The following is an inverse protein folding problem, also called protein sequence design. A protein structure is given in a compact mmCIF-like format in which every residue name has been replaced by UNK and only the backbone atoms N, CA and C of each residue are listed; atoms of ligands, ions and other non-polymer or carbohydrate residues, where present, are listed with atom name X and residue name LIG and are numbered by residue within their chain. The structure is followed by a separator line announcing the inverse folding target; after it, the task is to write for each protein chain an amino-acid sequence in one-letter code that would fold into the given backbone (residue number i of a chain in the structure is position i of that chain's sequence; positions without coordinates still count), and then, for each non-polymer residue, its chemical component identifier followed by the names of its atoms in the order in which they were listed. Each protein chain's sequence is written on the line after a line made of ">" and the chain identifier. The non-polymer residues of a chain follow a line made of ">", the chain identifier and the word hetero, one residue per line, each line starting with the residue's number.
data_IF_065249384282
#
_entry.id   IF_065249384282
#
_cell.length_a   1.000
_cell.length_b   1.000
_cell.length_c   1.000
_cell.angle_alpha   90.00
_cell.angle_beta   90.00
_cell.angle_gamma   90.00
#
_symmetry.space_group_name_H-M   'P 1'
#
loop_
_entity.id
_entity.type
_entity.pdbx_description
1 polymer ?
#
# COMPACT_ATOMS: atom_id res chain seq x y z
N UNK A 1 8.84 -53.90 -1.03
CA UNK A 1 9.19 -54.97 -3.18
C UNK A 1 8.22 -53.79 -4.21
N UNK A 2 9.03 -54.40 -4.96
CA UNK A 2 8.31 -54.50 -6.78
C UNK A 2 7.12 -53.62 -7.05
N UNK A 3 7.08 -52.87 -8.38
CA UNK A 3 7.57 -52.86 -9.24
C UNK A 3 7.63 -51.72 -10.64
N UNK A 4 8.53 -51.25 -11.12
CA UNK A 4 8.75 -50.48 -12.52
C UNK A 4 8.10 -51.34 -13.53
N UNK A 5 7.22 -50.84 -14.16
CA UNK A 5 7.82 -51.02 -15.78
C UNK A 5 6.45 -50.00 -16.79
N UNK A 6 6.56 -49.12 -17.37
CA UNK A 6 7.14 -49.02 -18.72
C UNK A 6 6.08 -49.86 -19.54
N UNK A 7 5.51 -48.83 -20.80
CA UNK A 7 4.89 -49.17 -21.93
C UNK A 7 4.58 -47.78 -22.88
N UNK A 8 6.06 -48.43 -23.49
CA UNK A 8 5.25 -47.19 -25.26
C UNK A 8 4.97 -48.21 -26.42
N UNK A 9 3.68 -46.86 -26.72
CA UNK A 9 3.30 -47.71 -28.10
C UNK A 9 3.39 -46.56 -29.19
N UNK A 10 3.90 -46.85 -30.10
CA UNK A 10 3.67 -46.05 -31.62
C UNK A 10 2.99 -47.12 -32.15
N UNK A 11 2.03 -46.37 -32.67
CA UNK A 11 0.82 -46.88 -33.90
C UNK A 11 0.59 -45.59 -35.29
N UNK A 12 0.96 -45.62 -36.27
CA UNK A 12 0.86 -44.90 -37.67
C UNK A 12 0.69 -46.02 -38.88
N UNK A 13 0.43 -45.77 -39.96
CA UNK A 13 -0.78 -44.30 -40.44
C UNK A 13 -2.17 -44.90 -41.44
N UNK A 14 -3.35 -44.28 -41.34
CA UNK A 14 -4.34 -43.93 -42.78
C UNK A 14 -5.42 -43.41 -42.27
N UNK A 15 -5.99 -42.20 -43.31
CA UNK A 15 -5.80 -41.97 -44.63
C UNK A 15 -7.13 -41.74 -45.37
N UNK A 16 -6.66 -40.50 -46.34
CA UNK A 16 -8.09 -40.46 -47.15
C UNK A 16 -8.58 -39.55 -47.18
N UNK A 17 -8.71 -38.28 -47.88
CA UNK A 17 -9.75 -37.52 -48.42
C UNK A 17 -8.96 -35.91 -48.44
N UNK A 18 -8.52 -35.77 -49.21
CA UNK A 18 -8.49 -34.98 -50.84
C UNK A 18 -9.89 -34.00 -50.74
N UNK A 19 -9.44 -32.74 -51.55
CA UNK A 19 -9.85 -31.85 -52.33
C UNK A 19 -9.05 -31.25 -52.92
N UNK A 20 -9.00 -31.06 -53.98
CA UNK A 20 -8.39 -29.88 -55.42
C UNK A 20 -8.86 -28.69 -55.10
N UNK A 21 -8.57 -27.94 -56.33
CA UNK A 21 -7.34 -27.68 -57.29
C UNK A 21 -7.30 -25.99 -57.05
N UNK A 22 -6.06 -25.89 -57.66
CA UNK A 22 -5.84 -24.72 -58.00
C UNK A 22 -4.50 -24.65 -58.45
N UNK A 23 -3.96 -24.47 -59.69
CA UNK A 23 -2.46 -24.30 -60.33
C UNK A 23 -2.86 -23.13 -61.49
N UNK A 24 -1.75 -21.97 -61.36
CA UNK A 24 -0.86 -22.00 -62.20
C UNK A 24 0.93 -22.01 -62.00
N UNK A 25 1.62 -22.34 -63.02
CA UNK A 25 3.10 -21.95 -62.26
C UNK A 25 4.03 -21.09 -63.53
N UNK A 26 5.14 -20.63 -62.66
CA UNK A 26 6.34 -20.28 -62.85
C UNK A 26 6.74 -18.89 -64.00
N UNK A 27 7.97 -18.64 -64.21
CA UNK A 27 9.31 -18.92 -63.37
C UNK A 27 10.35 -18.63 -62.69
N UNK A 28 11.17 -18.98 -61.61
CA UNK A 28 12.68 -18.47 -61.90
C UNK A 28 13.22 -17.27 -61.88
N UNK A 29 14.33 -16.70 -61.35
CA UNK A 29 14.70 -17.27 -60.63
C UNK A 29 15.16 -16.00 -59.59
N UNK A 30 16.37 -14.96 -59.45
CA UNK A 30 17.06 -15.06 -57.89
C UNK A 30 17.37 -13.61 -57.32
N UNK A 31 18.14 -13.23 -55.92
CA UNK A 31 19.01 -12.34 -55.66
C UNK A 31 18.41 -11.10 -55.61
N UNK A 32 18.20 -10.40 -54.47
CA UNK A 32 19.25 -9.39 -53.66
C UNK A 32 17.79 -8.90 -52.51
N UNK A 33 18.23 -8.99 -51.20
CA UNK A 33 18.19 -7.93 -50.49
C UNK A 33 19.03 -6.92 -50.35
N UNK A 34 18.64 -5.46 -49.80
CA UNK A 34 19.55 -4.28 -49.61
C UNK A 34 18.73 -3.46 -49.12
N UNK A 35 18.83 -2.00 -48.64
CA UNK A 35 18.86 -2.66 -46.71
C UNK A 35 18.18 -1.21 -46.19
N UNK A 36 17.71 -1.79 -44.71
CA UNK A 36 17.55 -0.80 -43.69
C UNK A 36 16.91 -1.60 -42.66
N UNK A 37 17.01 -1.10 -41.67
CA UNK A 37 17.97 0.02 -40.84
C UNK A 37 17.54 0.92 -39.80
N UNK A 38 17.80 -0.17 -38.46
CA UNK A 38 17.21 -0.13 -37.20
C UNK A 38 18.11 -0.88 -35.91
N UNK A 39 19.47 -0.46 -36.05
CA UNK A 39 20.21 -0.32 -34.12
C UNK A 39 20.17 -1.49 -33.30
N UNK A 40 20.73 -2.51 -33.50
CA UNK A 40 21.77 -3.50 -32.58
C UNK A 40 22.88 -3.59 -32.77
N UNK A 41 23.65 -3.01 -32.16
CA UNK A 41 25.12 -2.80 -31.38
C UNK A 41 25.32 -1.64 -30.97
N UNK A 42 26.34 -1.52 -29.69
CA UNK A 42 27.72 -1.37 -29.65
C UNK A 42 28.51 -2.33 -29.04
N UNK A 43 28.35 -3.20 -29.14
CA UNK A 43 29.33 -4.08 -28.53
C UNK A 43 30.33 -5.41 -29.19
N UNK A 44 29.80 -5.34 -30.82
CA UNK A 44 30.56 -6.73 -31.44
C UNK A 44 31.63 -5.97 -32.09
N UNK A 45 31.96 -4.96 -32.05
CA UNK A 45 33.78 -4.31 -32.28
C UNK A 45 34.45 -4.71 -31.78
N UNK A 46 34.72 -5.11 -30.36
CA UNK A 46 35.64 -4.86 -29.50
C UNK A 46 36.11 -6.36 -29.44
N UNK A 47 35.39 -7.86 -29.93
CA UNK A 47 36.12 -9.35 -29.89
C UNK A 47 36.63 -9.14 -31.22
N UNK A 48 36.17 -8.17 -32.38
CA UNK A 48 36.43 -8.44 -33.96
C UNK A 48 38.55 -7.98 -34.01
N UNK A 49 38.65 -6.70 -33.33
CA UNK A 49 39.62 -6.20 -32.85
C UNK A 49 40.59 -7.09 -32.25
N UNK A 50 40.67 -7.81 -31.39
CA UNK A 50 41.57 -8.95 -30.67
C UNK A 50 42.28 -10.10 -31.51
N UNK A 51 40.65 -10.69 -33.02
CA UNK A 51 41.67 -11.89 -33.52
C UNK A 51 42.33 -11.37 -34.33
N UNK A 52 43.04 -10.34 -34.63
CA UNK A 52 43.26 -9.55 -36.06
C UNK A 52 45.13 -9.61 -35.44
N UNK A 53 45.33 -9.24 -34.05
CA UNK A 53 46.73 -9.09 -34.09
C UNK A 53 47.59 -10.64 -33.92
N UNK A 54 46.68 -11.30 -34.17
CA UNK A 54 47.24 -13.02 -33.68
C UNK A 54 47.66 -13.43 -34.94
N UNK A 55 46.93 -12.79 -36.04
CA UNK A 55 47.06 -13.69 -37.39
C UNK A 55 48.28 -13.19 -38.20
N UNK A 56 49.01 -11.61 -38.12
CA UNK A 56 49.89 -10.77 -38.64
C UNK A 56 51.51 -11.75 -38.46
N UNK A 57 51.52 -12.30 -37.65
CA UNK A 57 52.85 -12.97 -37.14
C UNK A 57 53.51 -14.32 -37.79
N UNK A 58 52.50 -14.84 -38.32
CA UNK A 58 52.32 -16.63 -39.08
C UNK A 58 53.80 -16.51 -39.46
N UNK A 59 54.62 -15.96 -39.69
CA UNK A 59 55.47 -15.66 -40.91
C UNK A 59 56.97 -16.22 -40.56
N UNK A 60 57.40 -16.49 -39.49
CA UNK A 60 59.10 -17.04 -38.96
C UNK A 60 59.28 -17.94 -38.41
N UNK A 61 59.79 -18.90 -38.27
CA UNK A 61 60.83 -20.14 -37.53
C UNK A 61 60.47 -20.54 -36.61
N UNK A 62 59.43 -19.90 -35.87
CA UNK A 62 58.81 -20.57 -34.20
C UNK A 62 57.82 -21.88 -34.26
N UNK A 63 57.15 -22.46 -35.24
CA UNK A 63 56.80 -23.50 -35.87
C UNK A 63 57.55 -24.89 -34.80
N UNK A 64 58.63 -24.82 -35.17
CA UNK A 64 58.91 -26.16 -34.00
C UNK A 64 59.32 -26.20 -32.85
N UNK A 65 58.82 -24.98 -31.99
CA UNK A 65 58.58 -25.23 -30.90
C UNK A 65 57.12 -25.59 -30.43
N UNK A 66 56.04 -25.53 -31.28
CA UNK A 66 54.42 -25.58 -31.40
C UNK A 66 54.33 -27.35 -30.50
N UNK A 67 55.34 -28.09 -31.57
CA UNK A 67 54.92 -29.92 -30.92
C UNK A 67 55.42 -29.72 -29.80
N UNK A 68 56.34 -29.26 -28.70
CA UNK A 68 56.40 -29.23 -27.44
C UNK A 68 55.25 -28.71 -26.47
N UNK A 69 54.64 -27.52 -26.97
CA UNK A 69 53.68 -26.97 -26.15
C UNK A 69 52.20 -27.55 -26.58
N UNK A 70 52.23 -28.82 -27.43
CA UNK A 70 50.98 -29.46 -27.69
C UNK A 70 50.42 -30.41 -26.66
N UNK A 71 51.24 -30.86 -25.91
CA UNK A 71 51.15 -31.72 -24.36
C UNK A 71 50.48 -31.06 -23.35
N UNK A 72 51.02 -29.50 -23.76
CA UNK A 72 50.20 -28.71 -22.57
C UNK A 72 49.04 -28.17 -23.00
N UNK A 73 48.53 -28.16 -24.36
CA UNK A 73 47.42 -27.61 -24.40
C UNK A 73 46.17 -28.54 -24.15
N UNK A 74 46.54 -29.72 -23.90
CA UNK A 74 45.66 -30.72 -23.45
C UNK A 74 45.35 -30.13 -21.66
N UNK A 75 46.07 -30.16 -21.23
CA UNK A 75 45.63 -29.68 -19.59
C UNK A 75 45.31 -28.06 -18.92
N UNK A 76 45.22 -27.29 -20.23
CA UNK A 76 44.58 -25.80 -20.15
C UNK A 76 43.18 -26.14 -20.15
N UNK A 77 42.64 -26.92 -21.43
CA UNK A 77 41.33 -26.42 -21.55
C UNK A 77 40.58 -26.69 -20.22
N UNK A 78 40.88 -27.71 -19.46
CA UNK A 78 40.13 -27.72 -18.34
C UNK A 78 40.43 -26.62 -17.34
N UNK A 79 41.57 -25.79 -17.35
CA UNK A 79 41.59 -24.50 -16.91
C UNK A 79 40.82 -23.76 -16.87
N UNK A 80 40.98 -23.33 -17.99
CA UNK A 80 39.86 -22.13 -18.92
C UNK A 80 38.46 -22.09 -18.37
N UNK A 81 38.02 -23.56 -18.28
CA UNK A 81 36.46 -23.93 -18.42
C UNK A 81 36.10 -24.39 -16.85
N UNK A 82 37.46 -24.45 -15.93
CA UNK A 82 37.32 -24.43 -14.41
C UNK A 82 37.00 -22.97 -13.57
N UNK A 83 37.59 -21.98 -15.02
CA UNK A 83 37.72 -20.56 -14.46
C UNK A 83 36.02 -19.77 -14.61
N UNK A 84 34.92 -20.71 -14.68
CA UNK A 84 34.12 -19.85 -14.06
C UNK A 84 33.99 -19.93 -12.57
N UNK A 85 35.10 -19.36 -12.01
CA UNK A 85 35.37 -19.88 -10.62
C UNK A 85 34.71 -18.93 -10.19
N UNK A 86 34.44 -18.43 -8.45
CA UNK A 86 33.49 -17.59 -8.39
C UNK A 86 34.11 -16.05 -8.19
N UNK A 87 35.65 -15.86 -8.37
CA UNK A 87 36.20 -14.73 -8.62
C UNK A 87 35.28 -13.60 -10.07
N UNK A 88 35.08 -14.54 -10.96
CA UNK A 88 34.84 -13.90 -11.95
C UNK A 88 32.97 -13.26 -11.68
N UNK A 89 32.23 -14.48 -10.65
CA UNK A 89 30.84 -14.48 -10.38
C UNK A 89 30.96 -12.80 -9.79
N UNK A 90 31.83 -12.88 -8.74
CA UNK A 90 31.57 -11.96 -7.75
C UNK A 90 32.28 -10.38 -8.66
N UNK A 91 33.41 -10.21 -9.71
CA UNK A 91 33.39 -9.12 -10.27
C UNK A 91 32.34 -9.13 -11.49
N UNK A 92 31.22 -9.57 -11.99
CA UNK A 92 30.19 -9.45 -12.44
C UNK A 92 29.17 -8.75 -11.74
N UNK A 93 28.83 -9.21 -10.56
CA UNK A 93 28.04 -8.85 -9.42
C UNK A 93 28.19 -7.47 -8.88
N UNK A 94 30.09 -7.36 -8.68
CA UNK A 94 30.27 -5.78 -8.46
C UNK A 94 29.96 -4.58 -9.26
N UNK A 95 30.52 -5.07 -10.88
CA UNK A 95 29.99 -4.82 -11.91
C UNK A 95 28.76 -4.04 -12.26
N UNK A 96 27.45 -5.34 -11.89
CA UNK A 96 26.15 -4.70 -11.76
C UNK A 96 26.00 -3.82 -11.08
N UNK A 97 26.48 -3.92 -9.35
CA UNK A 97 26.08 -3.21 -8.39
C UNK A 97 26.76 -1.82 -8.47
N UNK A 98 27.67 -1.52 -9.34
CA UNK A 98 28.06 -0.07 -10.23
C UNK A 98 27.10 0.18 -11.20
N UNK A 99 26.71 -0.57 -11.73
CA UNK A 99 25.71 -0.06 -12.69
C UNK A 99 24.64 0.33 -11.43
N UNK A 100 23.82 -0.55 -10.99
CA UNK A 100 23.02 -0.06 -10.23
C UNK A 100 23.02 1.48 -9.26
N UNK A 101 23.71 1.60 -8.67
CA UNK A 101 24.43 3.27 -8.09
C UNK A 101 24.58 3.91 -9.38
N UNK A 102 24.89 3.84 -10.37
CA UNK A 102 25.26 5.10 -11.35
C UNK A 102 23.97 5.22 -12.02
N UNK A 103 23.40 3.92 -12.50
CA UNK A 103 21.70 3.94 -13.06
C UNK A 103 21.05 4.82 -12.25
N UNK A 104 20.81 4.58 -10.97
CA UNK A 104 19.83 4.76 -9.91
C UNK A 104 20.60 6.33 -9.66
N UNK A 105 21.33 7.02 -10.21
CA UNK A 105 22.00 8.56 -9.84
C UNK A 105 20.97 9.22 -11.10
N UNK A 106 20.79 8.62 -12.36
CA UNK A 106 20.91 9.10 -13.31
C UNK A 106 19.26 9.16 -13.83
N UNK A 107 18.47 10.20 -14.57
CA UNK A 107 17.03 10.65 -15.07
C UNK A 107 16.75 9.04 -16.48
N UNK A 108 15.52 8.03 -15.97
CA UNK A 108 15.52 7.23 -16.89
C UNK A 108 16.13 6.10 -16.56
N UNK A 109 15.84 4.89 -17.77
CA UNK A 109 16.22 3.43 -17.91
C UNK A 109 15.72 2.55 -16.99
N UNK A 110 14.09 2.61 -16.02
CA UNK A 110 13.36 2.13 -15.31
C UNK A 110 13.92 0.94 -15.75
N UNK A 111 13.50 0.51 -16.99
CA UNK A 111 13.18 -1.34 -17.41
C UNK A 111 14.54 -1.74 -17.12
N UNK A 112 15.77 -1.68 -17.68
CA UNK A 112 17.01 -2.13 -17.39
C UNK A 112 17.37 -2.01 -15.65
N UNK A 113 17.15 -1.25 -15.10
CA UNK A 113 17.35 -1.03 -13.21
C UNK A 113 16.57 -2.48 -12.94
N UNK A 114 15.04 -2.56 -13.12
CA UNK A 114 14.11 -3.42 -13.12
C UNK A 114 14.72 -4.98 -13.29
N UNK A 115 14.90 -5.28 -14.26
CA UNK A 115 15.42 -6.26 -14.43
C UNK A 115 17.34 -6.61 -13.90
N UNK A 116 17.73 -6.07 -13.51
CA UNK A 116 18.79 -6.07 -12.52
C UNK A 116 18.36 -6.28 -10.71
N UNK A 117 17.59 -5.44 -10.33
CA UNK A 117 17.25 -5.65 -9.25
C UNK A 117 16.86 -7.01 -9.08
N UNK A 118 15.45 -7.43 -9.83
CA UNK A 118 14.94 -9.01 -9.94
C UNK A 118 16.19 -10.04 -10.36
N UNK A 119 16.75 -9.83 -11.37
CA UNK A 119 17.96 -10.93 -11.57
C UNK A 119 18.81 -10.98 -9.53
N UNK A 120 19.24 -9.66 -9.00
CA UNK A 120 19.69 -10.00 -7.71
C UNK A 120 18.93 -10.33 -7.05
N UNK A 121 18.15 -10.47 -6.82
CA UNK A 121 16.52 -10.50 -5.79
C UNK A 121 16.80 -12.32 -5.71
N UNK A 122 16.55 -13.12 -6.99
CA UNK A 122 17.08 -14.19 -7.36
C UNK A 122 17.99 -15.21 -7.03
N UNK A 123 19.13 -14.47 -6.90
CA UNK A 123 20.39 -15.00 -6.92
C UNK A 123 20.65 -15.32 -5.14
N UNK A 124 19.81 -13.87 -4.41
CA UNK A 124 19.59 -14.09 -3.25
C UNK A 124 20.75 -13.43 -2.27
N UNK A 125 20.11 -12.76 -1.79
CA UNK A 125 21.00 -12.13 -0.78
C UNK A 125 22.02 -11.12 -0.51
N UNK A 126 21.68 -10.09 -1.66
CA UNK A 126 22.65 -8.62 -2.14
C UNK A 126 21.49 -7.67 -0.93
N UNK A 127 21.98 -6.93 0.01
CA UNK A 127 21.48 -6.19 0.48
C UNK A 127 21.43 -4.52 -0.85
N UNK A 128 19.96 -4.44 -0.78
CA UNK A 128 19.37 -3.52 -2.22
C UNK A 128 19.43 -1.77 -1.21
N UNK A 129 19.41 -1.72 0.26
CA UNK A 129 19.54 -0.91 1.00
C UNK A 129 20.10 0.11 1.05
N UNK A 130 19.26 1.32 0.69
CA UNK A 130 20.32 2.62 0.25
C UNK A 130 20.24 3.32 -0.74
N UNK A 131 20.07 2.12 -2.18
CA UNK A 131 20.03 2.70 -3.11
C UNK A 131 19.35 3.70 -3.61
N UNK A 132 19.34 4.31 -4.36
CA UNK A 132 18.64 5.85 -4.96
C UNK A 132 18.22 5.58 -6.32
N UNK A 133 16.85 5.47 -6.16
CA UNK A 133 15.88 4.90 -7.57
C UNK A 133 14.84 5.53 -7.97
N UNK A 134 14.87 7.20 -7.75
CA UNK A 134 14.32 8.27 -7.92
C UNK A 134 13.48 8.48 -9.23
N UNK A 135 12.14 8.80 -9.22
CA UNK A 135 11.36 8.80 -10.92
C UNK A 135 11.84 7.99 -11.77
N UNK A 136 12.13 6.42 -11.49
CA UNK A 136 12.34 5.32 -12.00
C UNK A 136 10.64 5.11 -12.74
N UNK A 137 10.77 4.25 -13.35
CA UNK A 137 9.86 3.00 -13.98
C UNK A 137 10.55 1.93 -13.53
N UNK A 138 9.51 1.22 -12.41
CA UNK A 138 9.96 -0.13 -11.97
C UNK A 138 8.45 -0.49 -11.86
N UNK A 139 7.24 -0.61 -12.73
CA UNK A 139 5.78 -0.89 -12.18
C UNK A 139 6.27 -2.43 -12.81
N UNK A 140 5.12 -3.09 -11.53
CA UNK A 140 5.48 -4.34 -11.54
C UNK A 140 6.59 -5.20 -11.49
N UNK A 141 7.53 -4.64 -10.89
CA UNK A 141 8.81 -4.91 -9.88
C UNK A 141 8.68 -6.38 -9.22
N UNK A 142 9.03 -7.12 -9.07
CA UNK A 142 8.96 -8.57 -8.09
C UNK A 142 10.44 -9.09 -7.21
N UNK A 143 10.26 -8.24 -6.18
CA UNK A 143 11.44 -8.67 -5.02
C UNK A 143 10.67 -8.54 -3.82
N UNK A 144 10.26 -9.85 -3.29
CA UNK A 144 9.39 -9.99 -2.29
C UNK A 144 10.48 -10.28 -1.42
N UNK A 145 10.58 -9.98 0.09
CA UNK A 145 11.39 -10.47 1.04
C UNK A 145 12.91 -9.64 1.20
N UNK A 146 12.35 -8.56 -0.07
CA UNK A 146 14.31 -8.14 -0.18
C UNK A 146 14.46 -7.11 1.02
N UNK A 147 15.47 -6.72 1.01
CA UNK A 147 16.24 -5.89 2.07
C UNK A 147 16.46 -4.11 1.36
N UNK A 148 15.39 -3.80 1.29
CA UNK A 148 15.42 -1.95 0.87
C UNK A 148 14.74 -1.22 1.89
N UNK A 149 15.91 -1.64 3.28
CA UNK A 149 15.47 -0.48 3.87
C UNK A 149 16.62 0.80 3.27
N UNK A 150 16.04 1.97 3.93
CA UNK A 150 16.56 3.41 3.28
C UNK A 150 16.47 3.71 1.63
N UNK A 151 15.85 2.68 1.21
CA UNK A 151 15.85 3.35 -0.39
C UNK A 151 15.00 4.45 -0.86
N UNK A 152 16.03 4.77 -1.74
CA UNK A 152 15.17 6.49 -2.34
C UNK A 152 14.23 6.04 -3.61
N UNK A 153 12.73 5.42 -3.38
CA UNK A 153 11.71 5.88 -4.29
C UNK A 153 11.08 6.58 -4.62
N UNK A 154 11.82 8.07 -4.22
CA UNK A 154 10.77 9.50 -4.62
C UNK A 154 10.18 9.52 -6.13
N UNK A 155 9.00 9.81 -6.12
CA UNK A 155 8.62 10.07 -7.53
C UNK A 155 8.30 8.49 -8.65
N UNK A 156 8.63 7.78 -8.23
CA UNK A 156 9.13 6.37 -8.55
C UNK A 156 7.66 5.62 -8.88
N UNK A 157 7.64 4.88 -10.24
CA UNK A 157 6.22 4.30 -10.52
C UNK A 157 6.83 2.89 -9.67
N UNK A 158 5.63 2.18 -9.16
CA UNK A 158 6.01 0.61 -8.56
C UNK A 158 4.49 0.85 -8.46
N UNK A 159 3.87 0.91 -9.47
CA UNK A 159 2.16 0.02 -10.11
C UNK A 159 2.30 -1.02 -10.13
N UNK A 160 1.54 -1.91 -9.14
CA UNK A 160 1.62 -3.23 -9.13
C UNK A 160 2.93 -4.17 -8.74
N UNK A 161 3.81 -3.47 -8.41
CA UNK A 161 4.74 -3.79 -7.42
C UNK A 161 4.67 -5.31 -6.46
N UNK A 162 5.47 -5.77 -6.46
CA UNK A 162 5.63 -7.03 -5.66
C UNK A 162 6.56 -6.98 -4.56
N UNK A 163 6.07 -6.47 -3.61
CA UNK A 163 7.33 -6.07 -2.28
C UNK A 163 6.53 -7.18 -1.16
N UNK A 164 5.83 -8.36 -0.76
CA UNK A 164 5.38 -8.79 0.16
C UNK A 164 6.54 -9.32 0.72
N UNK A 165 6.38 -9.30 2.70
CA UNK A 165 8.01 -9.19 3.64
C UNK A 165 8.87 -8.02 3.21
N UNK A 166 9.09 -7.61 2.63
CA UNK A 166 9.95 -6.82 2.23
C UNK A 166 10.69 -5.84 3.46
N UNK A 167 11.92 -5.71 3.97
CA UNK A 167 12.19 -4.82 4.59
C UNK A 167 12.59 -3.53 4.42
N UNK A 168 11.65 -2.48 3.96
CA UNK A 168 11.53 -1.07 3.70
C UNK A 168 11.79 0.24 5.02
N UNK A 169 12.56 -0.62 6.01
CA UNK A 169 12.73 0.11 7.25
C UNK A 169 13.13 1.69 6.89
N UNK A 170 12.97 2.80 7.08
CA UNK A 170 12.73 4.22 6.83
C UNK A 170 13.24 4.16 5.30
N UNK A 171 12.48 3.71 4.43
CA UNK A 171 12.22 4.14 3.32
C UNK A 171 11.75 5.34 2.53
N UNK A 172 12.08 5.85 1.87
CA UNK A 172 11.43 6.60 1.16
C UNK A 172 10.41 6.76 -0.41
N UNK A 173 9.47 6.56 0.47
CA UNK A 173 7.96 6.74 -1.35
C UNK A 173 7.55 8.36 -1.67
N UNK A 174 8.34 9.42 -0.72
CA UNK A 174 7.25 10.47 -1.24
C UNK A 174 7.23 10.90 -2.97
N UNK A 175 6.08 10.87 -3.30
CA UNK A 175 5.33 11.37 -4.47
C UNK A 175 5.12 9.93 -5.64
N UNK A 176 5.29 8.41 -4.81
CA UNK A 176 5.61 7.67 -5.82
C UNK A 176 4.54 7.13 -5.82
N UNK A 177 4.09 6.17 -7.10
CA UNK A 177 3.07 5.46 -7.30
C UNK A 177 3.02 4.42 -7.36
N UNK A 178 2.42 3.90 -6.18
CA UNK A 178 2.33 2.10 -5.78
C UNK A 178 0.33 1.81 -5.81
N UNK A 179 0.00 2.43 -6.84
CA UNK A 179 -1.60 2.27 -7.09
C UNK A 179 -1.41 0.28 -7.21
N UNK A 180 -2.45 -0.18 -6.31
CA UNK A 180 -2.87 -2.00 -6.76
C UNK A 180 -1.14 -2.70 -6.44
N UNK A 181 0.11 -2.30 -5.70
CA UNK A 181 0.82 -3.08 -5.39
C UNK A 181 1.03 -3.55 -4.24
N UNK A 182 1.78 -4.39 -3.90
CA UNK A 182 1.86 -5.70 -2.85
C UNK A 182 2.46 -5.45 -1.81
N UNK A 183 2.09 -4.94 -0.36
CA UNK A 183 3.40 -4.74 0.24
C UNK A 183 2.43 -5.71 1.77
N UNK A 184 2.19 -6.16 1.87
CA UNK A 184 1.41 -7.46 2.75
C UNK A 184 2.73 -8.02 3.21
N UNK A 185 3.06 -7.82 4.78
CA UNK A 185 3.24 -8.26 5.50
C UNK A 185 5.13 -7.41 5.78
N UNK A 186 5.30 -6.67 5.02
CA UNK A 186 6.21 -5.80 4.53
C UNK A 186 6.59 -5.19 6.31
N UNK A 187 7.73 -4.54 5.97
CA UNK A 187 7.86 -3.72 7.45
C UNK A 187 9.05 -2.09 6.97
N UNK A 188 7.76 -1.06 7.12
CA UNK A 188 8.52 0.00 7.08
C UNK A 188 8.36 1.07 8.40
N UNK A 189 8.80 0.53 9.50
CA UNK A 189 8.50 1.87 10.86
C UNK A 189 9.29 2.84 10.42
N UNK A 190 8.86 4.17 10.54
CA UNK A 190 9.07 5.52 10.40
C UNK A 190 9.45 5.36 9.00
N UNK A 191 9.27 4.86 7.78
CA UNK A 191 8.93 5.04 5.99
C UNK A 191 8.36 6.62 5.75
N UNK A 192 8.92 6.91 4.81
CA UNK A 192 8.06 7.74 4.39
C UNK A 192 7.29 7.74 3.44
N UNK A 193 6.37 8.04 3.23
CA UNK A 193 5.03 8.11 1.81
C UNK A 193 3.99 9.17 1.50
N UNK A 194 5.09 10.23 2.01
CA UNK A 194 3.74 11.54 1.70
C UNK A 194 3.59 11.98 0.55
N UNK A 195 2.13 12.43 -0.12
CA UNK A 195 1.70 12.42 -1.19
C UNK A 195 1.89 10.92 -2.39
N UNK A 196 1.67 10.31 -1.84
CA UNK A 196 2.13 9.42 -2.69
C UNK A 196 0.56 8.36 -2.64
N UNK A 197 0.68 7.89 -4.31
CA UNK A 197 -0.81 6.31 -4.78
C UNK A 197 -0.26 5.83 -4.35
N UNK A 198 -1.32 5.36 -2.93
CA UNK A 198 -1.15 4.03 -2.52
C UNK A 198 -3.04 3.24 -2.41
N UNK A 199 -3.35 4.15 -3.55
CA UNK A 199 -4.61 3.16 -3.82
C UNK A 199 -4.39 1.91 -4.40
N UNK A 200 -5.71 0.99 -3.80
CA UNK A 200 -5.70 -0.31 -3.77
C UNK A 200 -4.53 -1.47 -3.43
N UNK A 201 -3.48 -0.26 -2.62
CA UNK A 201 -2.54 -1.24 -2.16
C UNK A 201 -2.51 -2.30 -1.42
N UNK A 202 -1.93 -3.32 -0.95
CA UNK A 202 -2.20 -3.94 -0.07
C UNK A 202 -1.40 -4.02 1.33
N UNK A 203 -1.79 -3.33 2.15
CA UNK A 203 -0.84 -3.38 3.45
C UNK A 203 -1.17 -4.20 4.81
N UNK A 204 -1.92 -5.58 4.55
CA UNK A 204 -2.43 -6.36 5.36
C UNK A 204 -1.17 -6.89 6.19
N UNK A 205 -1.09 -6.66 7.33
CA UNK A 205 0.02 -7.58 8.48
C UNK A 205 1.26 -6.71 7.83
N UNK A 206 1.16 -5.77 7.60
CA UNK A 206 2.64 -4.90 7.98
C UNK A 206 2.86 -4.04 8.67
N UNK A 207 3.95 -3.91 9.19
CA UNK A 207 4.32 -2.97 10.09
C UNK A 207 4.63 -1.75 9.56
N UNK A 208 3.87 -0.31 10.02
CA UNK A 208 4.11 0.93 9.43
C UNK A 208 3.99 1.45 10.72
N UNK A 209 4.87 1.33 12.07
CA UNK A 209 4.45 1.98 13.10
C UNK A 209 5.46 3.51 12.87
N UNK A 210 5.05 4.58 13.24
CA UNK A 210 5.20 5.84 12.94
C UNK A 210 5.54 6.18 11.55
N UNK A 211 5.27 5.93 10.83
CA UNK A 211 5.13 6.00 9.37
C UNK A 211 4.54 7.42 9.04
N UNK A 212 4.76 8.09 7.52
CA UNK A 212 4.27 9.31 7.41
C UNK A 212 3.76 9.39 5.93
N UNK A 213 1.85 8.72 6.06
CA UNK A 213 1.48 8.59 5.01
C UNK A 213 0.70 10.39 4.59
N UNK A 214 1.31 11.38 5.15
CA UNK A 214 0.46 12.60 4.95
C UNK A 214 0.01 12.84 3.30
N UNK A 215 -0.74 13.46 3.12
CA UNK A 215 -1.28 13.64 1.90
C UNK A 215 -1.20 12.62 1.03
N UNK A 216 -0.95 11.57 1.20
CA UNK A 216 -1.54 10.58 0.43
C UNK A 216 -3.14 9.86 0.60
N UNK A 217 -3.16 9.20 -0.80
CA UNK A 217 -4.28 8.51 -1.04
C UNK A 217 -3.95 7.11 -0.81
N UNK A 218 -5.23 6.95 -0.43
CA UNK A 218 -5.29 5.19 0.36
C UNK A 218 -6.74 4.71 -0.02
N UNK A 219 -7.16 5.35 -0.74
CA UNK A 219 -8.52 4.59 -1.53
C UNK A 219 -8.81 3.18 -2.01
N UNK A 220 -9.53 2.51 -1.50
CA UNK A 220 -9.67 1.22 -1.76
C UNK A 220 -8.04 0.06 -1.42
N UNK A 221 -7.39 0.97 -0.40
CA UNK A 221 -6.32 -0.04 0.59
C UNK A 221 -6.83 -0.99 1.11
N UNK A 222 -6.10 -1.83 1.25
CA UNK A 222 -6.39 -3.22 2.23
C UNK A 222 -5.68 -3.09 3.71
N UNK A 223 -6.00 -2.90 4.85
CA UNK A 223 -5.40 -2.45 6.18
C UNK A 223 -5.82 -3.89 6.94
N UNK A 224 -5.79 -4.74 6.64
CA UNK A 224 -6.28 -5.75 7.67
C UNK A 224 -5.03 -6.35 8.48
N UNK A 225 -5.24 -5.87 9.65
CA UNK A 225 -4.28 -6.40 10.61
C UNK A 225 -2.56 -5.65 10.44
N UNK A 226 -3.13 -4.31 10.25
CA UNK A 226 -1.46 -3.61 9.83
C UNK A 226 -1.56 -2.87 11.17
N UNK A 227 -0.10 -2.67 11.23
CA UNK A 227 0.57 -1.54 12.76
C UNK A 227 0.38 -0.28 12.34
N UNK A 228 -0.48 0.64 13.12
CA UNK A 228 -0.60 1.77 12.71
C UNK A 228 0.00 2.93 13.34
N UNK A 229 0.44 2.29 14.61
CA UNK A 229 0.31 2.91 15.60
C UNK A 229 1.13 4.24 15.81
N UNK A 230 0.98 5.63 15.93
CA UNK A 230 1.52 7.02 15.82
C UNK A 230 1.82 7.37 14.63
N UNK A 231 1.10 6.54 13.61
CA UNK A 231 1.43 7.35 11.83
C UNK A 231 0.35 8.32 11.74
N UNK A 232 1.12 9.03 10.99
CA UNK A 232 0.68 10.24 10.09
C UNK A 232 -0.15 10.45 9.31
N UNK A 233 -1.29 10.85 9.37
CA UNK A 233 -2.10 10.85 8.44
C UNK A 233 -3.04 12.03 7.96
N UNK A 234 -1.83 13.39 8.37
CA UNK A 234 -2.29 14.78 7.88
C UNK A 234 -2.84 14.72 6.52
N UNK A 235 -3.82 15.45 6.53
CA UNK A 235 -4.08 15.92 5.20
C UNK A 235 -4.46 14.61 4.15
N UNK A 236 -4.60 13.27 4.20
CA UNK A 236 -4.56 12.26 3.80
C UNK A 236 -5.75 11.72 3.03
N UNK A 237 -6.28 11.25 1.65
CA UNK A 237 -7.28 10.48 1.60
C UNK A 237 -7.68 9.48 1.84
N UNK A 238 -8.82 9.03 2.63
CA UNK A 238 -9.26 7.65 3.10
C UNK A 238 -10.65 7.27 3.34
N UNK A 239 -11.06 8.36 1.95
CA UNK A 239 -13.09 8.28 1.90
C UNK A 239 -13.33 7.02 1.51
N UNK A 240 -14.28 6.52 1.97
CA UNK A 240 -14.86 5.12 2.27
C UNK A 240 -14.00 3.71 2.28
N UNK A 241 -12.83 4.18 3.01
CA UNK A 241 -11.62 3.02 3.27
C UNK A 241 -12.73 2.56 4.73
N UNK A 242 -12.25 1.59 4.47
CA UNK A 242 -12.67 0.44 6.23
C UNK A 242 -11.51 -0.06 7.02
N UNK A 243 -11.59 0.61 8.20
CA UNK A 243 -10.40 0.70 9.45
C UNK A 243 -11.29 0.13 10.22
N UNK A 244 -12.47 -0.16 10.25
CA UNK A 244 -13.09 -0.61 11.33
C UNK A 244 -13.06 -2.08 11.61
N UNK A 245 -13.11 -2.57 12.74
CA UNK A 245 -13.08 -3.94 12.95
C UNK A 245 -13.86 -5.02 12.39
N UNK A 246 -13.26 -5.97 11.34
CA UNK A 246 -13.84 -7.06 10.98
C UNK A 246 -14.94 -7.64 12.55
N UNK A 247 -15.95 -8.22 12.70
CA UNK A 247 -16.69 -8.66 13.92
C UNK A 247 -16.13 -9.92 14.18
N UNK A 248 -15.06 -10.45 14.43
CA UNK A 248 -14.57 -11.29 15.34
C UNK A 248 -15.67 -11.87 16.43
N UNK A 249 -16.37 -12.87 15.54
CA UNK A 249 -16.76 -13.79 16.75
C UNK A 249 -16.45 -13.90 18.04
N UNK A 250 -16.66 -13.21 18.96
CA UNK A 250 -16.85 -14.01 20.52
C UNK A 250 -15.83 -13.61 21.14
N UNK A 251 -14.56 -12.49 20.88
CA UNK A 251 -13.84 -11.89 21.90
C UNK A 251 -14.65 -10.96 22.45
N UNK A 252 -14.84 -10.22 23.91
CA UNK A 252 -15.65 -9.38 24.35
C UNK A 252 -14.42 -8.69 24.91
N UNK A 253 -14.19 -7.35 24.60
CA UNK A 253 -13.32 -6.76 25.71
C UNK A 253 -14.47 -5.95 26.64
N UNK A 254 -13.20 -6.57 27.82
CA UNK A 254 -13.23 -6.44 29.50
C UNK A 254 -12.12 -6.24 29.96
N UNK A 255 -11.67 -4.82 30.12
CA UNK A 255 -11.00 -4.16 30.78
C UNK A 255 -9.36 -4.61 30.91
N UNK A 256 -8.77 -3.64 30.62
CA UNK A 256 -7.31 -3.37 30.53
C UNK A 256 -6.72 -4.21 31.14
N UNK A 257 -5.69 -4.92 29.32
CA UNK A 257 -4.33 -4.98 29.91
C UNK A 257 -4.05 -5.27 27.78
N UNK A 258 -2.74 -5.22 27.29
CA UNK A 258 -2.02 -5.02 26.06
C UNK A 258 -1.84 -6.71 25.66
N UNK A 259 -2.14 -7.24 26.08
CA UNK A 259 -1.64 -8.97 25.46
C UNK A 259 -3.21 -9.79 24.45
N UNK A 260 -2.50 -9.48 23.42
CA UNK A 260 -3.03 -10.67 22.17
C UNK A 260 -3.89 -10.85 21.67
N UNK A 261 -4.58 -9.97 22.13
CA UNK A 261 -6.45 -10.07 21.46
C UNK A 261 -5.77 -9.53 19.94
N UNK A 262 -5.84 -10.64 19.43
CA UNK A 262 -5.76 -10.64 17.46
C UNK A 262 -6.62 -9.07 17.61
N UNK A 263 -6.32 -8.29 16.36
CA UNK A 263 -6.70 -7.15 16.47
C UNK A 263 -7.21 -7.25 14.51
N UNK A 264 -8.40 -7.87 14.52
CA UNK A 264 -8.65 -8.09 13.00
C UNK A 264 -8.70 -7.03 11.95
N UNK A 265 -8.56 -5.50 12.87
CA UNK A 265 -8.54 -4.26 11.97
C UNK A 265 -7.05 -3.72 12.03
N UNK A 266 -7.08 -2.48 11.66
CA UNK A 266 -5.83 -1.67 12.20
C UNK A 266 -5.25 -1.64 13.20
N UNK A 267 -4.31 -1.62 14.08
CA UNK A 267 -3.86 -0.88 15.10
C UNK A 267 -3.24 0.73 14.64
N UNK A 268 -4.33 1.87 14.79
CA UNK A 268 -4.64 3.06 14.65
C UNK A 268 -4.56 3.90 15.90
N UNK A 269 -4.15 3.55 17.26
CA UNK A 269 -4.08 3.87 18.51
C UNK A 269 -2.71 5.12 18.15
N UNK A 270 -3.27 6.26 18.89
CA UNK A 270 -2.28 7.89 18.71
C UNK A 270 -1.83 8.07 17.18
N UNK A 271 -2.92 7.48 16.36
CA UNK A 271 -2.73 8.52 14.66
C UNK A 271 -3.03 9.99 14.81
N UNK A 272 -2.01 10.67 13.73
CA UNK A 272 -2.68 12.17 13.42
C UNK A 272 -3.35 11.99 11.91
N UNK A 273 -4.61 12.09 12.02
CA UNK A 273 -5.73 13.04 11.01
C UNK A 273 -6.14 14.14 11.07
N UNK A 274 -5.19 14.89 11.44
CA UNK A 274 -5.30 16.26 11.14
C UNK A 274 -5.78 16.54 9.60
N UNK A 275 -7.49 17.46 9.08
CA UNK A 275 -7.39 17.52 8.06
C UNK A 275 -7.84 16.51 7.12
N UNK A 276 -7.41 15.13 7.48
CA UNK A 276 -7.83 13.74 6.69
C UNK A 276 -9.13 13.95 6.15
N UNK A 277 -9.41 13.68 5.04
CA UNK A 277 -10.68 13.06 3.66
C UNK A 277 -11.23 11.62 4.11
N UNK A 278 -11.81 11.90 4.94
CA UNK A 278 -12.38 10.35 5.81
C UNK A 278 -13.62 9.90 5.18
N UNK A 279 -14.36 10.84 4.60
CA UNK A 279 -15.93 10.83 4.19
C UNK A 279 -16.42 9.77 3.91
N UNK A 280 -17.61 8.75 4.53
CA UNK A 280 -18.08 7.98 4.24
C UNK A 280 -16.98 6.69 4.64
N UNK A 281 -15.93 6.99 5.49
CA UNK A 281 -15.56 5.72 5.87
C UNK A 281 -15.54 5.08 7.20
N UNK A 282 -15.42 3.62 7.15
CA UNK A 282 -16.30 2.87 7.81
C UNK A 282 -14.92 2.43 8.94
N UNK A 283 -15.34 3.34 10.20
CA UNK A 283 -14.41 2.73 11.19
C UNK A 283 -15.10 2.04 12.55
N UNK A 284 -16.15 1.39 12.00
CA UNK A 284 -16.98 0.27 12.73
C UNK A 284 -16.23 -0.65 14.07
N UNK A 285 -16.45 -0.36 15.52
CA UNK A 285 -15.42 -0.72 16.24
C UNK A 285 -14.26 -0.75 15.88
N UNK A 286 -13.39 0.53 15.40
CA UNK A 286 -11.93 0.77 15.48
C UNK A 286 -11.73 1.05 17.19
N UNK A 287 -10.33 0.91 17.34
CA UNK A 287 -9.37 1.27 18.06
C UNK A 287 -8.73 2.54 17.93
N UNK A 288 -8.97 3.39 18.63
CA UNK A 288 -8.87 5.04 18.16
C UNK A 288 -9.02 6.14 19.62
N UNK A 289 -8.22 5.24 20.31
CA UNK A 289 -8.02 5.75 21.89
C UNK A 289 -6.76 6.85 21.37
N UNK A 290 -6.93 8.31 21.92
CA UNK A 290 -6.08 9.56 21.81
C UNK A 290 -5.61 10.11 20.57
N UNK A 291 -6.15 9.68 19.01
CA UNK A 291 -6.46 10.28 18.10
C UNK A 291 -6.33 11.65 17.26
N UNK A 292 -5.74 11.92 16.90
CA UNK A 292 -5.97 13.23 16.36
C UNK A 292 -6.76 13.36 15.33
N UNK A 293 -8.43 14.31 15.07
CA UNK A 293 -9.10 14.24 14.24
C UNK A 293 -9.28 15.89 13.68
N UNK A 294 -8.67 16.79 14.54
CA UNK A 294 -9.00 17.87 14.11
C UNK A 294 -8.86 18.75 12.77
N UNK A 295 -9.78 19.36 12.55
CA UNK A 295 -10.27 19.70 10.99
C UNK A 295 -10.80 18.42 10.28
N UNK A 296 -10.60 17.52 10.65
CA UNK A 296 -11.10 15.71 9.97
C UNK A 296 -12.48 16.12 9.08
N UNK A 297 -12.34 15.38 7.76
CA UNK A 297 -14.01 15.18 7.13
C UNK A 297 -14.12 13.55 7.37
N UNK A 298 -15.23 13.75 8.42
CA UNK A 298 -15.69 12.34 8.94
C UNK A 298 -17.79 12.29 8.50
N UNK A 299 -18.00 13.47 7.62
CA UNK A 299 -19.17 13.49 7.00
C UNK A 299 -19.96 11.92 6.66
N UNK A 300 -20.84 11.56 7.34
CA UNK A 300 -21.47 10.10 6.70
C UNK A 300 -20.77 9.00 7.27
N UNK A 301 -19.23 9.23 8.39
CA UNK A 301 -18.51 8.20 8.49
C UNK A 301 -19.45 6.95 9.63
N UNK A 302 -18.92 5.92 9.48
CA UNK A 302 -19.69 4.73 9.95
C UNK A 302 -18.57 4.58 11.37
N UNK A 303 -18.81 5.14 12.86
CA UNK A 303 -18.03 4.95 14.30
C UNK A 303 -18.82 3.98 14.69
N UNK A 304 -19.75 3.14 14.76
CA UNK A 304 -20.24 2.31 15.37
C UNK A 304 -19.68 1.92 16.57
N UNK A 305 -19.75 2.11 17.97
CA UNK A 305 -19.17 1.05 18.85
C UNK A 305 -17.61 1.01 19.02
N UNK A 306 -17.02 2.68 17.99
CA UNK A 306 -16.02 2.70 18.25
C UNK A 306 -15.30 3.46 19.39
N UNK A 307 -13.90 2.81 19.47
CA UNK A 307 -13.12 3.35 20.59
C UNK A 307 -12.41 4.79 20.87
N UNK A 308 -13.15 5.71 21.22
CA UNK A 308 -12.82 7.06 21.24
C UNK A 308 -12.42 7.57 22.27
N UNK A 309 -11.94 7.22 23.13
CA UNK A 309 -11.40 7.69 24.55
C UNK A 309 -10.40 8.91 24.36
N UNK A 310 -10.31 9.78 24.58
CA UNK A 310 -9.29 10.96 24.89
C UNK A 310 -9.18 11.69 22.80
N UNK A 311 -9.80 11.47 22.61
CA UNK A 311 -9.61 11.36 20.46
C UNK A 311 -10.24 13.27 20.58
N UNK A 312 -8.96 13.83 20.01
CA UNK A 312 -9.59 15.05 19.65
C UNK A 312 -9.89 15.21 18.17
N UNK A 313 -11.22 16.00 18.05
CA UNK A 313 -12.10 16.22 17.17
C UNK A 313 -12.64 17.91 16.77
N UNK A 314 -11.80 18.17 17.18
CA UNK A 314 -11.75 20.22 17.74
C UNK A 314 -11.60 20.29 15.96
N UNK A 315 -12.74 21.13 15.66
CA UNK A 315 -13.43 21.52 14.15
C UNK A 315 -13.25 20.82 13.39
N UNK A 316 -13.46 19.65 13.72
CA UNK A 316 -14.22 18.05 12.57
C UNK A 316 -15.37 18.23 11.97
N UNK A 317 -15.34 17.74 10.87
CA UNK A 317 -16.92 17.41 10.19
C UNK A 317 -17.30 16.36 10.31
N UNK A 318 -18.60 16.20 10.64
CA UNK A 318 -18.93 14.75 11.41
C UNK A 318 -20.78 14.42 10.73
N UNK A 319 -21.57 15.27 10.35
CA UNK A 319 -22.48 15.13 9.63
C UNK A 319 -22.65 13.78 9.18
N UNK A 320 -24.11 14.05 9.24
CA UNK A 320 -24.72 12.35 9.65
C UNK A 320 -24.04 11.31 9.35
N UNK A 321 -23.08 10.71 10.68
CA UNK A 321 -22.41 10.13 10.86
C UNK A 321 -22.84 8.98 11.58
N UNK A 322 -22.92 7.61 12.05
CA UNK A 322 -23.38 6.73 12.89
C UNK A 322 -22.12 6.56 14.24
N UNK A 323 -22.31 7.54 15.50
CA UNK A 323 -22.01 7.58 16.20
C UNK A 323 -22.75 6.19 17.66
N UNK A 324 -23.35 5.43 17.23
CA UNK A 324 -24.51 4.41 17.86
C UNK A 324 -23.05 3.72 18.58
N UNK A 325 -23.25 3.71 20.23
CA UNK A 325 -22.53 2.94 21.08
C UNK A 325 -21.45 3.20 21.24
N UNK A 326 -20.43 4.22 20.22
CA UNK A 326 -19.33 5.03 20.16
C UNK A 326 -18.86 5.74 21.60
N UNK A 327 -17.30 4.95 22.10
CA UNK A 327 -16.98 5.44 22.89
C UNK A 327 -15.90 6.76 23.80
N UNK A 328 -16.74 8.24 23.73
CA UNK A 328 -15.89 9.26 23.58
C UNK A 328 -15.81 9.89 24.41
N UNK A 329 -15.64 9.16 25.73
CA UNK A 329 -15.23 9.50 27.06
C UNK A 329 -13.97 10.42 27.04
N UNK A 330 -13.98 11.93 27.74
CA UNK A 330 -12.36 12.32 27.96
C UNK A 330 -12.11 12.96 26.45
N UNK A 331 -12.87 12.65 25.23
CA UNK A 331 -12.72 13.43 24.24
C UNK A 331 -13.01 14.49 24.08
N UNK A 332 -12.26 15.54 22.96
CA UNK A 332 -12.76 17.33 22.57
C UNK A 332 -13.56 16.97 21.66
N UNK A 333 -14.59 18.23 21.51
CA UNK A 333 -15.39 18.01 19.99
C UNK A 333 -15.53 19.27 19.60
N UNK A 334 -14.67 20.31 20.40
CA UNK A 334 -14.88 21.95 20.68
C UNK A 334 -15.18 22.27 18.73
N UNK A 335 -16.12 23.08 18.62
CA UNK A 335 -16.79 23.40 16.85
C UNK A 335 -16.94 22.32 16.06
N UNK A 336 -16.85 21.18 16.22
CA UNK A 336 -17.29 20.30 16.22
C UNK A 336 -18.68 20.27 15.84
N UNK A 337 -18.76 19.61 13.91
CA UNK A 337 -20.31 19.59 13.23
C UNK A 337 -20.80 18.43 13.38
N UNK A 338 -21.21 17.94 14.34
CA UNK A 338 -22.07 16.85 14.54
C UNK A 338 -23.69 16.60 13.78
N UNK A 339 -23.93 17.46 13.30
CA UNK A 339 -25.59 17.74 12.40
C UNK A 339 -26.07 16.42 11.82
N UNK A 340 -26.98 16.05 12.24
CA UNK A 340 -27.56 14.85 11.63
C UNK A 340 -27.11 13.16 12.02
N UNK A 341 -25.90 13.60 13.00
CA UNK A 341 -25.35 12.14 13.48
C UNK A 341 -26.37 11.45 14.33
N UNK A 342 -26.22 10.17 14.08
CA UNK A 342 -26.68 9.19 15.23
C UNK A 342 -25.99 9.08 16.54
N UNK A 343 -26.18 9.53 17.72
CA UNK A 343 -25.78 9.59 18.85
C UNK A 343 -26.44 8.54 19.91
N UNK A 344 -27.39 7.34 19.65
CA UNK A 344 -27.60 6.48 20.15
C UNK A 344 -26.39 5.87 21.08
N UNK A 345 -27.20 5.50 22.57
CA UNK A 345 -25.85 4.84 23.72
C UNK A 345 -24.65 5.44 23.24
N UNK A 346 -24.06 6.55 22.90
CA UNK A 346 -22.82 7.12 22.50
C UNK A 346 -22.50 7.44 23.94
N UNK A 347 -21.26 7.42 24.21
CA UNK A 347 -20.68 8.13 25.82
C UNK A 347 -19.92 9.24 25.95
N UNK A 348 -20.49 10.40 25.79
CA UNK A 348 -19.60 11.37 26.21
C UNK A 348 -19.37 11.77 27.37
N UNK A 349 -19.03 11.07 28.47
CA UNK A 349 -18.82 11.48 30.07
C UNK A 349 -17.10 12.02 29.94
N UNK A 350 -17.76 12.97 30.40
CA UNK A 350 -16.56 14.21 30.35
C UNK A 350 -15.61 14.60 29.32
N UNK A 351 -16.32 15.06 28.18
CA UNK A 351 -16.26 15.45 26.75
C UNK A 351 -16.30 16.67 27.16
N UNK A 352 -15.33 17.23 26.06
CA UNK A 352 -15.04 19.47 26.08
C UNK A 352 -16.06 19.38 24.78
N UNK A 353 -17.26 19.79 24.77
CA UNK A 353 -18.59 20.02 23.54
C UNK A 353 -18.40 21.21 23.27
N UNK A 354 -17.57 22.03 24.12
CA UNK A 354 -17.78 23.68 23.33
C UNK A 354 -17.79 24.12 22.13
N UNK A 355 -19.07 24.77 22.29
CA UNK A 355 -19.56 25.09 20.52
C UNK A 355 -20.05 24.03 19.32
N UNK A 356 -20.20 23.19 19.90
CA UNK A 356 -20.38 21.91 19.02
C UNK A 356 -21.61 22.10 18.75
N UNK A 357 -22.20 21.64 17.56
CA UNK A 357 -23.10 21.50 16.61
C UNK A 357 -24.24 20.28 16.46
N UNK A 358 -24.91 20.20 17.13
CA UNK A 358 -25.98 19.23 17.36
C UNK A 358 -27.13 19.20 16.32
N UNK A 359 -27.53 20.42 15.55
CA UNK A 359 -28.73 20.22 15.02
C UNK A 359 -29.06 19.12 14.29
N UNK A 360 -30.35 19.07 14.30
CA UNK A 360 -31.10 17.36 13.95
C UNK A 360 -30.42 16.03 14.22
N UNK A 361 -29.51 15.87 15.00
CA UNK A 361 -28.34 14.76 16.05
C UNK A 361 -29.95 13.85 16.28
N UNK A 362 -29.47 12.45 15.96
CA UNK A 362 -30.73 11.63 17.11
C UNK A 362 -30.05 10.87 18.00
N UNK A 363 -30.51 10.84 19.06
CA UNK A 363 -30.25 10.22 20.42
C UNK A 363 -31.21 9.25 20.66
N UNK A 364 -30.50 8.53 21.42
CA UNK A 364 -31.15 7.52 22.53
C UNK A 364 -32.24 8.39 23.80
N UNK A 365 -33.71 7.96 23.57
CA UNK A 365 -34.23 8.78 24.79
C UNK A 365 -33.33 8.55 26.37
N UNK A 366 -33.65 7.84 26.85
CA UNK A 366 -32.74 7.43 27.86
C UNK A 366 -31.54 8.23 28.30
N UNK A 367 -30.37 7.06 27.48
CA UNK A 367 -29.46 7.57 26.99
C UNK A 367 -28.71 9.35 27.70
N UNK A 368 -29.68 10.03 26.66
CA UNK A 368 -29.29 11.24 26.49
C UNK A 368 -29.77 12.37 27.85
N UNK A 369 -31.04 11.95 28.83
CA UNK A 369 -31.31 12.15 30.08
C UNK A 369 -30.46 12.25 31.15
N UNK A 370 -30.45 10.31 31.12
CA UNK A 370 -29.17 10.25 32.05
C UNK A 370 -28.00 10.53 31.85
N UNK A 371 -27.11 11.15 30.67
CA UNK A 371 -25.71 11.89 30.61
C UNK A 371 -26.27 13.09 30.90
N UNK A 372 -26.87 14.06 30.84
CA UNK A 372 -27.78 15.25 30.67
C UNK A 372 -27.26 15.41 32.43
N UNK A 373 -27.93 14.37 32.98
CA UNK A 373 -27.89 14.64 34.58
C UNK A 373 -26.32 13.78 35.56
N UNK A 374 -26.20 12.86 34.81
CA UNK A 374 -24.56 12.80 35.24
C UNK A 374 -23.27 14.04 35.20
N UNK A 375 -23.59 14.85 34.01
CA UNK A 375 -23.07 16.04 34.50
C UNK A 375 -22.82 16.55 36.21
N UNK A 376 -22.58 15.93 36.79
CA UNK A 376 -22.93 16.84 38.84
C UNK A 376 -22.34 18.37 38.38
N UNK A 377 -21.38 18.82 37.98
CA UNK A 377 -21.21 20.29 37.68
C UNK A 377 -20.63 20.52 36.58
N UNK A 378 -21.43 20.71 35.29
CA UNK A 378 -20.96 21.02 33.94
C UNK A 378 -20.20 22.55 34.01
N UNK A 379 -19.28 22.26 33.01
CA UNK A 379 -19.43 23.78 32.83
C UNK A 379 -20.25 24.49 32.10
N UNK A 380 -20.26 26.26 32.71
CA UNK A 380 -21.05 26.86 32.60
C UNK A 380 -21.74 26.21 31.35
N UNK A 381 -21.45 26.49 29.97
CA UNK A 381 -21.38 26.37 28.37
C UNK A 381 -22.51 25.10 28.12
N UNK A 382 -22.30 24.40 28.51
CA UNK A 382 -22.91 22.64 28.41
C UNK A 382 -24.24 22.65 29.14
N UNK A 383 -24.40 23.77 30.15
CA UNK A 383 -25.71 24.22 30.52
C UNK A 383 -26.31 24.86 29.17
N UNK A 384 -25.74 26.17 28.90
CA UNK A 384 -26.13 26.96 27.89
C UNK A 384 -26.42 26.24 26.27
N UNK A 385 -26.03 25.27 26.23
CA UNK A 385 -26.03 24.22 25.19
C UNK A 385 -27.12 23.32 25.32
N UNK A 386 -27.32 23.12 26.19
CA UNK A 386 -28.69 22.37 27.09
C UNK A 386 -29.82 22.56 27.18
N UNK A 387 -29.67 24.19 27.69
CA UNK A 387 -30.76 25.00 27.42
C UNK A 387 -31.47 25.47 25.77
N UNK A 388 -30.11 25.66 24.86
CA UNK A 388 -30.76 25.86 24.10
C UNK A 388 -30.93 24.63 23.16
N UNK A 389 -30.95 23.64 23.13
CA UNK A 389 -31.33 22.36 22.50
C UNK A 389 -32.89 21.51 23.05
N UNK A 390 -33.68 21.21 22.51
CA UNK A 390 -34.60 20.81 23.03
C UNK A 390 -34.64 19.15 22.35
N UNK A 391 -34.86 17.85 22.94
CA UNK A 391 -35.41 16.84 22.50
C UNK A 391 -36.38 16.69 22.09
N UNK A 392 -36.92 16.33 20.75
CA UNK A 392 -37.92 16.49 20.43
C UNK A 392 -38.61 14.97 19.71
N UNK A 393 -39.54 14.36 19.87
CA UNK A 393 -40.29 12.82 19.39
C UNK A 393 -40.26 13.40 17.93
N UNK A 394 -39.60 12.71 17.12
CA UNK A 394 -40.08 12.96 15.27
C UNK A 394 -40.34 11.20 14.93
N UNK A 395 -41.48 11.10 13.97
CA UNK A 395 -41.47 9.73 13.30
C UNK A 395 -40.78 10.28 11.96
N UNK A 396 -40.08 9.01 12.18
CA UNK A 396 -39.08 8.54 10.73
C UNK A 396 -40.24 7.60 9.38
N UNK A 397 -39.49 8.18 8.30
CA UNK A 397 -40.51 7.59 7.36
C UNK A 397 -41.09 6.32 7.12
N UNK A 398 -40.31 5.27 8.24
CA UNK A 398 -40.04 4.06 8.41
C UNK A 398 -40.96 3.82 8.81
N UNK A 399 -41.98 4.53 9.76
CA UNK A 399 -42.62 4.48 11.18
C UNK A 399 -42.25 3.87 12.15
N UNK A 400 -40.66 4.18 12.24
CA UNK A 400 -40.29 4.48 13.98
C UNK A 400 -40.03 5.63 14.62
N UNK A 401 -40.35 5.79 15.78
CA UNK A 401 -40.29 6.63 16.79
C UNK A 401 -38.22 6.90 16.80
N UNK A 402 -37.71 8.13 16.28
CA UNK A 402 -36.68 8.73 16.94
C UNK A 402 -36.76 10.00 17.76
N UNK A 403 -35.84 10.68 18.13
CA UNK A 403 -35.75 11.36 19.02
C UNK A 403 -34.46 12.39 18.50
N UNK A 404 -34.89 13.56 18.20
CA UNK A 404 -34.36 14.27 18.08
C UNK A 404 -33.67 15.67 18.22
N UNK A 405 -32.41 16.13 18.03
CA UNK A 405 -31.83 17.60 18.95
C UNK A 405 -32.76 18.60 17.75
N UNK A 406 -33.58 19.39 18.07
CA UNK A 406 -33.54 20.93 17.80
C UNK A 406 -33.83 22.18 18.30
N UNK A 407 -33.17 22.74 17.87
CA UNK A 407 -32.82 24.29 18.47
C UNK A 407 -34.23 24.93 19.12
N UNK A 408 -34.36 25.53 20.14
CA UNK A 408 -35.45 26.17 20.70
C UNK A 408 -35.92 27.07 20.24
N UNK A 409 -35.16 28.03 19.50
CA UNK A 409 -35.17 29.25 18.27
C UNK A 409 -36.35 28.52 17.19
N UNK A 410 -36.10 27.58 16.10
CA UNK A 410 -37.09 26.50 15.48
C UNK A 410 -38.24 26.11 15.61
N UNK A 411 -38.62 25.65 16.82
CA UNK A 411 -39.88 25.52 17.60
C UNK A 411 -40.67 26.61 17.62
N UNK A 412 -40.65 27.40 17.58
CA UNK A 412 -41.62 29.10 17.66
C UNK A 412 -42.29 28.87 16.18
N UNK A 413 -41.22 28.96 15.07
CA UNK A 413 -42.06 28.91 13.76
C UNK A 413 -43.30 27.72 13.40
N UNK A 414 -43.14 26.51 13.81
CA UNK A 414 -43.92 25.22 13.59
C UNK A 414 -45.08 25.43 14.75
N UNK A 415 -45.42 26.07 15.33
CA UNK A 415 -46.53 26.66 16.23
C UNK A 415 -47.66 27.61 15.47
N UNK A 416 -47.01 27.87 13.95
CA UNK A 416 -48.17 28.74 13.28
C UNK A 416 -48.99 28.29 12.22
N UNK A 417 -49.19 26.82 12.37
CA UNK A 417 -49.89 26.21 10.91
C UNK A 417 -50.50 25.10 11.87
N UNK A 418 -51.43 25.37 12.83
CA UNK A 418 -52.78 24.48 12.83
C UNK A 418 -53.95 25.71 13.60
N UNK A 419 -55.02 26.16 12.44
CA UNK A 419 -56.09 26.87 13.06
C UNK A 419 -57.31 25.84 12.42
#
# INVERSE_FOLDING_TARGET
>A
MMRRKAGVRFVTPAGSGIFRSGFVAEPQRPNRPEPGGGWRAPFAWIEFAMQWVVLVLAGSATFRVVCGLGILAVSVVPVIYVIEGPERQQAREHLRWLVLVDAGSRPGGGVAVKGILEDFHQRGSISLAGLQLRHKNLSGLRVPGAKLARVDFTGTKLVGADLHGADLTAVNFDGADLNSANLAEASLPGGRARGTDLRRVDLSGCDCREADFSGADLRDAKLAGTHLYMANFRDATLTGLRLGMTPASGIGYRGTEMSAAVILGPDLRLADFTSAEMSGADLSGAVLEGNVFTLANLDGARLRGAQLRRADFSNARLKNADLTRAQLNGSILRDADLRGATLTAADFSGADLGDARFEDAVVGRIDWFDWLSRLATPPVRIVEIATAWRVVQDQSDSGGTRFVIRAVSSLSESRSTSR
#
